data_IF_375430946537
#
_entry.id   IF_375430946537
#
_cell.length_a   1.000
_cell.length_b   1.000
_cell.length_c   1.000
_cell.angle_alpha   90.00
_cell.angle_beta   90.00
_cell.angle_gamma   90.00
#
_symmetry.space_group_name_H-M   'P 1'
#
loop_
_entity.id
_entity.type
_entity.pdbx_description
1 polymer ?
#
# COMPACT_ATOMS: atom_id res chain seq x y z
N UNK A 1 -21.71 18.23 -5.27
CA UNK A 1 -20.33 18.39 -6.85
C UNK A 1 -21.73 17.74 -8.09
N UNK A 2 -21.95 18.83 -9.26
CA UNK A 2 -22.29 18.26 -10.06
C UNK A 2 -21.44 17.46 -10.82
N UNK A 3 -21.82 16.99 -11.89
CA UNK A 3 -22.12 15.82 -13.02
C UNK A 3 -20.74 16.53 -13.90
N UNK A 4 -20.74 17.68 -14.04
CA UNK A 4 -20.26 19.02 -15.42
C UNK A 4 -18.56 19.03 -14.41
N UNK A 5 -18.48 19.18 -12.51
CA UNK A 5 -17.72 19.50 -11.96
C UNK A 5 -17.01 18.13 -11.70
N UNK A 6 -17.58 17.06 -11.86
CA UNK A 6 -16.70 15.55 -11.47
C UNK A 6 -16.15 15.19 -12.91
N UNK A 7 -16.64 15.79 -13.93
CA UNK A 7 -16.42 15.30 -15.15
C UNK A 7 -14.49 16.85 -15.51
N UNK A 8 -14.50 17.60 -14.85
CA UNK A 8 -13.11 18.06 -15.07
C UNK A 8 -12.15 17.65 -13.99
N UNK A 9 -12.59 17.26 -12.91
CA UNK A 9 -11.47 16.57 -12.35
C UNK A 9 -11.37 14.98 -12.79
N UNK A 10 -12.27 14.14 -13.16
CA UNK A 10 -11.65 12.61 -13.74
C UNK A 10 -10.85 12.62 -14.69
N UNK A 11 -10.10 12.34 -14.93
CA UNK A 11 -8.91 12.43 -16.26
C UNK A 11 -8.04 13.01 -16.70
N UNK A 12 -8.16 14.28 -15.38
CA UNK A 12 -7.27 15.14 -15.37
C UNK A 12 -6.60 15.33 -14.04
N UNK A 13 -7.38 15.65 -12.96
CA UNK A 13 -7.01 16.12 -11.74
C UNK A 13 -6.32 14.93 -10.74
N UNK A 14 -7.21 13.78 -10.90
CA UNK A 14 -7.60 12.44 -10.92
C UNK A 14 -7.68 11.36 -11.76
N UNK A 15 -7.27 10.53 -11.53
CA UNK A 15 -6.67 9.62 -12.56
C UNK A 15 -6.77 8.30 -11.89
N UNK A 16 -7.10 7.19 -12.47
CA UNK A 16 -7.31 5.58 -12.05
C UNK A 16 -6.19 4.54 -13.23
N UNK A 17 -5.72 3.75 -12.71
CA UNK A 17 -5.37 2.64 -13.51
C UNK A 17 -5.92 1.24 -12.65
N UNK A 18 -6.71 0.58 -13.55
CA UNK A 18 -7.61 -0.43 -12.96
C UNK A 18 -7.36 -1.94 -13.11
N UNK A 19 -7.73 -2.58 -12.48
CA UNK A 19 -7.37 -4.04 -11.95
C UNK A 19 -7.08 -4.75 -13.80
N UNK A 20 -7.65 -4.22 -14.17
CA UNK A 20 -7.89 -5.12 -15.29
C UNK A 20 -7.69 -4.19 -16.76
N UNK A 21 -6.52 -4.82 -17.31
CA UNK A 21 -6.04 -3.60 -18.76
C UNK A 21 -7.08 -3.63 -19.76
N UNK A 22 -7.57 -5.02 -19.89
CA UNK A 22 -8.17 -5.77 -20.95
C UNK A 22 -9.59 -5.19 -20.91
N UNK A 23 -9.84 -4.90 -19.88
CA UNK A 23 -11.70 -4.14 -19.75
C UNK A 23 -11.78 -2.55 -19.81
N UNK A 24 -10.54 -2.44 -19.72
CA UNK A 24 -10.46 -0.54 -19.53
C UNK A 24 -10.02 0.16 -20.87
N UNK A 25 -9.34 -0.71 -21.95
CA UNK A 25 -9.03 -0.10 -23.20
C UNK A 25 -10.22 -0.35 -23.64
N UNK A 26 -10.68 0.51 -25.00
CA UNK A 26 -11.62 0.22 -25.33
C UNK A 26 -11.14 -0.89 -27.04
N UNK A 27 -11.30 -1.95 -27.15
CA UNK A 27 -11.15 -2.98 -28.43
C UNK A 27 -11.12 -2.44 -29.82
N UNK A 28 -11.91 -1.87 -30.41
CA UNK A 28 -12.32 -1.32 -31.34
C UNK A 28 -11.50 -0.05 -31.79
N UNK A 29 -11.04 1.01 -30.86
CA UNK A 29 -10.14 1.91 -31.26
C UNK A 29 -8.67 1.99 -31.01
N UNK A 30 -7.81 2.81 -31.61
CA UNK A 30 -6.25 2.31 -31.93
C UNK A 30 -5.73 3.25 -30.18
N UNK A 31 -4.85 2.65 -29.39
CA UNK A 31 -4.43 3.65 -28.84
C UNK A 31 -3.80 4.87 -28.73
N UNK A 32 -3.49 5.32 -29.81
CA UNK A 32 -3.48 7.02 -30.01
C UNK A 32 -4.83 7.51 -30.38
N UNK A 33 -5.93 7.17 -30.31
CA UNK A 33 -6.94 7.75 -30.58
C UNK A 33 -7.52 7.83 -29.02
N UNK A 34 -7.59 6.74 -28.16
CA UNK A 34 -8.20 6.41 -26.87
C UNK A 34 -6.85 7.82 -25.83
N UNK A 35 -6.01 7.68 -26.31
CA UNK A 35 -4.83 8.45 -25.88
C UNK A 35 -4.97 10.42 -25.71
N UNK A 36 -5.02 10.42 -27.30
CA UNK A 36 -5.66 12.06 -27.46
C UNK A 36 -6.82 12.54 -27.25
N UNK A 37 -7.86 11.47 -27.79
CA UNK A 37 -9.21 11.83 -26.75
C UNK A 37 -9.04 12.36 -25.02
N UNK A 38 -8.35 12.19 -24.51
CA UNK A 38 -8.50 11.91 -22.63
C UNK A 38 -7.78 13.96 -23.26
N UNK A 39 -6.55 13.86 -23.82
CA UNK A 39 -5.48 14.60 -23.65
C UNK A 39 -6.30 15.94 -24.50
N UNK A 40 -6.73 16.12 -25.66
CA UNK A 40 -7.65 16.68 -26.14
C UNK A 40 -8.70 17.57 -25.11
N UNK A 41 -9.58 16.58 -24.54
CA UNK A 41 -10.57 17.16 -23.61
C UNK A 41 -10.19 18.25 -22.32
N UNK A 42 -9.02 17.77 -21.59
CA UNK A 42 -8.49 18.47 -20.33
C UNK A 42 -7.59 19.47 -20.93
N UNK A 43 -6.69 18.81 -21.74
CA UNK A 43 -5.53 20.35 -21.88
C UNK A 43 -5.95 21.06 -23.21
N UNK A 44 -6.97 21.00 -24.03
CA UNK A 44 -7.85 21.91 -24.62
C UNK A 44 -6.20 22.00 -26.47
N UNK A 45 -5.88 20.88 -26.39
CA UNK A 45 -4.67 20.52 -27.05
C UNK A 45 -5.30 20.08 -28.55
N UNK A 46 -4.60 20.88 -29.97
CA UNK A 46 -4.77 20.68 -31.36
C UNK A 46 -4.72 19.08 -31.50
N UNK A 47 -5.16 18.33 -32.46
CA UNK A 47 -4.88 16.93 -32.75
C UNK A 47 -3.83 16.83 -33.08
N UNK A 48 -2.47 17.53 -33.70
CA UNK A 48 -1.14 17.46 -33.50
C UNK A 48 -0.31 17.24 -32.55
N UNK A 49 -0.85 18.56 -31.39
CA UNK A 49 -0.09 18.43 -29.87
C UNK A 49 -0.47 17.75 -29.27
N UNK A 50 -1.57 16.85 -29.37
CA UNK A 50 -2.09 15.79 -28.54
C UNK A 50 -1.36 14.38 -28.82
N UNK A 51 -0.86 14.38 -30.17
CA UNK A 51 -0.06 13.20 -30.83
C UNK A 51 0.98 13.13 -30.46
N UNK A 52 1.61 14.39 -30.18
CA UNK A 52 3.36 14.17 -30.04
C UNK A 52 3.26 13.78 -28.58
N UNK A 53 2.35 14.33 -27.64
CA UNK A 53 2.48 14.02 -25.97
C UNK A 53 1.85 12.93 -25.93
N UNK A 54 0.83 12.15 -26.65
CA UNK A 54 0.88 10.74 -26.54
C UNK A 54 1.96 10.19 -26.78
N UNK A 55 2.81 10.07 -27.79
CA UNK A 55 4.11 10.10 -27.87
C UNK A 55 5.33 10.08 -27.14
N UNK A 56 5.46 10.98 -26.48
CA UNK A 56 6.26 11.27 -25.67
C UNK A 56 5.87 10.60 -24.27
N UNK A 57 4.44 10.48 -24.35
CA UNK A 57 4.07 9.46 -22.69
C UNK A 57 4.75 7.76 -22.81
N UNK A 58 4.26 7.20 -24.35
CA UNK A 58 4.46 6.01 -24.64
C UNK A 58 5.89 5.92 -24.48
N UNK A 59 6.54 7.17 -24.77
CA UNK A 59 8.38 6.49 -25.05
C UNK A 59 8.89 6.55 -23.20
N UNK A 60 7.57 7.64 -22.44
CA UNK A 60 7.89 7.45 -21.29
C UNK A 60 8.41 6.64 -20.64
N UNK A 61 7.34 5.82 -20.76
CA UNK A 61 6.44 4.28 -19.89
C UNK A 61 7.80 3.53 -20.77
N UNK A 62 8.59 3.77 -21.69
CA UNK A 62 9.48 2.20 -21.67
C UNK A 62 8.76 1.68 -23.51
N UNK A 63 7.98 2.30 -23.47
CA UNK A 63 7.18 1.27 -25.37
C UNK A 63 8.25 1.63 -26.02
N UNK A 64 8.49 0.54 -27.21
CA UNK A 64 9.24 0.26 -28.44
C UNK A 64 8.53 1.02 -29.22
N UNK A 65 8.85 1.92 -30.34
CA UNK A 65 8.59 2.68 -31.68
C UNK A 65 6.99 3.32 -30.91
N UNK A 66 7.11 3.89 -30.02
CA UNK A 66 5.39 4.92 -29.76
C UNK A 66 4.87 5.41 -31.23
N UNK A 67 5.36 5.41 -31.96
CA UNK A 67 4.67 6.00 -33.30
C UNK A 67 3.90 4.84 -33.71
N UNK A 68 4.47 3.40 -33.73
CA UNK A 68 3.61 2.53 -34.31
C UNK A 68 2.61 2.19 -33.36
N UNK A 69 2.98 2.31 -32.08
CA UNK A 69 1.71 2.25 -30.60
C UNK A 69 0.90 2.72 -31.13
N UNK A 70 1.00 4.45 -31.57
CA UNK A 70 0.10 5.07 -31.47
C UNK A 70 -1.13 4.47 -32.38
N UNK A 71 -0.75 3.41 -33.61
CA UNK A 71 -1.41 3.15 -34.57
C UNK A 71 -2.18 1.69 -34.04
N UNK A 72 -1.41 0.70 -33.45
CA UNK A 72 -2.31 -0.25 -32.94
C UNK A 72 -3.52 -0.66 -32.01
N UNK A 73 -3.91 -1.62 -32.02
CA UNK A 73 -5.29 -1.98 -31.08
C UNK A 73 -4.82 -2.64 -29.70
N UNK A 74 -5.39 -2.66 -28.65
CA UNK A 74 -5.51 -3.22 -27.52
C UNK A 74 -4.80 -4.82 -27.82
N UNK A 75 -5.86 -5.04 -28.44
CA UNK A 75 -5.61 -6.78 -28.59
C UNK A 75 -4.11 -7.43 -29.30
N UNK A 76 -3.42 -6.33 -29.61
CA UNK A 76 -2.30 -6.42 -30.39
C UNK A 76 -1.31 -6.22 -29.77
N UNK A 77 -1.64 -6.11 -28.71
CA UNK A 77 -0.33 -5.87 -27.44
C UNK A 77 -0.23 -6.89 -26.38
N UNK A 78 0.36 -7.36 -25.54
CA UNK A 78 1.23 -8.06 -24.37
C UNK A 78 0.87 -7.45 -23.20
N UNK A 79 0.34 -8.18 -22.36
CA UNK A 79 0.01 -7.39 -21.26
C UNK A 79 0.26 -6.40 -20.47
N UNK A 80 1.76 -6.46 -20.52
CA UNK A 80 2.87 -5.87 -19.63
C UNK A 80 2.61 -4.19 -20.66
N UNK A 81 2.60 -4.33 -22.17
CA UNK A 81 2.66 -3.54 -22.60
C UNK A 81 1.14 -2.77 -22.75
N UNK A 82 -0.05 -3.46 -22.78
CA UNK A 82 -1.42 -2.55 -22.29
C UNK A 82 -0.97 -2.07 -21.20
N UNK A 83 -0.78 -2.85 -19.96
CA UNK A 83 -0.31 -1.98 -18.73
C UNK A 83 0.53 -0.52 -19.00
N UNK A 84 1.27 -0.73 -19.34
CA UNK A 84 2.22 0.59 -19.51
C UNK A 84 1.37 1.69 -20.86
N UNK A 85 0.70 1.44 -21.54
CA UNK A 85 -0.57 1.91 -22.19
C UNK A 85 -1.15 2.95 -21.48
N UNK A 86 -1.81 1.77 -20.42
CA UNK A 86 -2.62 2.10 -19.60
C UNK A 86 -2.13 3.55 -18.59
N UNK A 87 -0.55 3.18 -17.70
CA UNK A 87 -0.02 4.33 -16.82
C UNK A 87 -0.08 5.60 -17.50
N UNK A 88 0.78 4.95 -19.20
CA UNK A 88 0.87 6.38 -19.97
C UNK A 88 -0.25 7.24 -20.53
N UNK A 89 -1.30 6.50 -20.20
CA UNK A 89 -3.11 7.45 -20.68
C UNK A 89 -2.99 7.63 -18.94
N UNK A 90 -2.97 7.36 -18.05
CA UNK A 90 -3.50 7.85 -16.49
C UNK A 90 -2.65 8.90 -16.23
N UNK A 91 -1.42 9.21 -16.67
CA UNK A 91 -0.74 10.54 -16.62
C UNK A 91 -0.65 11.50 -17.60
N UNK A 92 -1.55 11.20 -18.63
CA UNK A 92 -1.95 12.62 -19.73
C UNK A 92 -1.94 13.48 -19.30
N UNK A 93 -3.09 13.59 -18.51
CA UNK A 93 -2.94 15.35 -18.32
C UNK A 93 -2.00 15.84 -16.51
N UNK A 94 -1.32 15.05 -16.55
CA UNK A 94 -0.07 15.06 -15.03
C UNK A 94 -1.15 15.37 -14.13
N UNK A 95 -1.79 14.48 -13.55
CA UNK A 95 -2.84 14.14 -12.25
C UNK A 95 -1.86 14.80 -11.52
N UNK A 96 -3.36 15.44 -10.37
CA UNK A 96 -2.42 15.18 -8.37
C UNK A 96 -2.07 14.45 -8.10
N UNK A 97 -3.48 13.35 -8.52
CA UNK A 97 -3.82 12.03 -7.79
C UNK A 97 -3.44 10.68 -8.44
N UNK A 98 -2.99 10.10 -8.59
CA UNK A 98 -2.92 8.46 -8.96
C UNK A 98 -3.58 7.55 -7.96
N UNK A 99 -4.76 6.90 -8.42
CA UNK A 99 -5.55 5.67 -7.49
C UNK A 99 -4.77 4.39 -8.91
N UNK A 100 -4.03 4.08 -8.08
CA UNK A 100 -3.55 2.20 -8.94
C UNK A 100 -4.27 1.10 -8.05
N UNK A 101 -5.10 0.38 -9.08
CA UNK A 101 -6.04 -0.72 -8.71
C UNK A 101 -5.29 -2.00 -8.77
N UNK A 102 -4.73 -2.68 -8.32
CA UNK A 102 -3.78 -3.35 -8.22
C UNK A 102 -2.87 -3.92 -9.64
N UNK A 103 -2.12 -3.20 -9.96
CA UNK A 103 -1.64 -2.60 -11.56
C UNK A 103 -0.55 -3.63 -11.68
N UNK A 104 -0.49 -4.52 -11.30
CA UNK A 104 0.78 -5.49 -11.78
C UNK A 104 -0.11 -7.18 -11.66
N UNK A 105 -1.28 -7.08 -11.44
CA UNK A 105 -2.13 -8.98 -11.22
C UNK A 105 -1.85 -8.80 -13.04
N UNK A 106 -2.43 -10.09 -12.27
CA UNK A 106 -1.69 -11.37 -13.98
C UNK A 106 -0.33 -10.79 -14.52
N UNK A 107 0.69 -10.34 -14.19
CA UNK A 107 1.45 -10.03 -14.71
C UNK A 107 2.73 -10.99 -14.08
N UNK A 108 3.87 -11.69 -15.23
CA UNK A 108 5.38 -12.15 -14.51
C UNK A 108 5.56 -11.40 -13.18
N UNK A 109 6.80 -11.56 -12.54
CA UNK A 109 7.33 -11.29 -11.41
C UNK A 109 8.18 -10.29 -11.83
N UNK A 110 8.99 -10.18 -13.12
CA UNK A 110 9.84 -9.18 -13.72
C UNK A 110 9.57 -8.41 -14.16
N UNK A 111 8.01 -8.31 -14.64
CA UNK A 111 7.00 -7.18 -15.62
C UNK A 111 6.82 -6.49 -14.23
N UNK A 112 5.94 -7.02 -13.49
CA UNK A 112 5.30 -6.25 -12.14
C UNK A 112 6.74 -5.55 -11.49
N UNK A 113 7.79 -5.67 -11.17
CA UNK A 113 8.68 -4.99 -10.51
C UNK A 113 9.49 -4.00 -11.63
N UNK A 114 9.34 -4.13 -12.83
CA UNK A 114 9.63 -3.12 -13.62
C UNK A 114 8.53 -2.01 -13.22
N UNK A 115 7.19 -2.65 -13.86
CA UNK A 115 5.89 -1.32 -13.44
C UNK A 115 5.87 -0.84 -12.52
N UNK A 116 6.07 -1.47 -11.03
CA UNK A 116 6.33 -0.78 -9.85
C UNK A 116 7.78 -0.04 -9.87
N UNK A 117 8.91 -0.06 -10.57
CA UNK A 117 9.64 0.86 -10.79
C UNK A 117 9.48 2.01 -11.03
N UNK A 118 8.66 1.89 -12.34
CA UNK A 118 7.93 2.74 -13.24
C UNK A 118 7.24 3.75 -12.60
N UNK A 119 5.96 3.38 -11.89
CA UNK A 119 5.03 4.13 -11.09
C UNK A 119 5.85 4.84 -10.18
N UNK A 120 6.91 4.57 -9.14
CA UNK A 120 7.86 5.15 -8.57
C UNK A 120 8.38 6.11 -9.03
N UNK A 121 9.58 5.96 -10.69
CA UNK A 121 9.99 6.98 -10.91
C UNK A 121 9.22 7.91 -11.45
N UNK A 122 8.02 7.90 -11.93
CA UNK A 122 6.93 8.79 -12.32
C UNK A 122 6.72 9.59 -11.11
N UNK A 123 6.07 9.11 -10.08
CA UNK A 123 5.97 9.91 -8.86
C UNK A 123 6.61 10.79 -8.27
N UNK A 124 8.12 10.20 -8.31
CA UNK A 124 8.68 10.92 -7.89
C UNK A 124 9.38 12.65 -8.29
N UNK A 125 9.29 12.42 -9.83
CA UNK A 125 9.70 13.14 -11.06
C UNK A 125 8.52 14.22 -11.25
N UNK A 126 6.88 14.02 -10.75
CA UNK A 126 5.89 14.43 -10.89
C UNK A 126 5.47 15.57 -9.20
N UNK A 127 5.58 14.57 -8.66
CA UNK A 127 5.31 15.12 -7.07
C UNK A 127 3.72 14.83 -6.69
N UNK A 128 3.09 13.48 -8.00
CA UNK A 128 1.52 13.27 -7.62
C UNK A 128 1.91 12.58 -6.34
N UNK A 129 0.52 12.81 -5.65
CA UNK A 129 0.13 11.55 -4.83
C UNK A 129 -0.16 10.43 -5.46
N UNK A 130 -0.10 9.51 -4.78
CA UNK A 130 -0.36 7.91 -5.74
C UNK A 130 -1.43 7.05 -4.16
N UNK A 131 -2.46 6.14 -4.73
CA UNK A 131 -3.06 5.59 -3.40
C UNK A 131 -2.76 4.51 -4.30
N UNK A 132 -1.96 3.22 -3.84
CA UNK A 132 -1.77 2.04 -4.31
C UNK A 132 -2.73 0.76 -3.38
N UNK A 133 -3.44 0.42 -4.28
CA UNK A 133 -4.52 -0.56 -3.67
C UNK A 133 -3.87 -1.67 -4.18
N UNK A 134 -3.08 -2.70 -3.56
CA UNK A 134 -2.43 -4.25 -3.33
C UNK A 134 -2.74 -5.00 -2.45
N UNK A 135 -2.82 -6.39 -2.85
CA UNK A 135 -2.28 -7.75 -1.60
C UNK A 135 -1.08 -8.22 -1.48
N UNK A 136 0.03 -7.40 -2.52
CA UNK A 136 1.34 -7.82 -2.01
C UNK A 136 2.05 -7.19 -0.83
N UNK A 137 2.36 -7.88 -0.04
CA UNK A 137 2.68 -6.70 1.55
C UNK A 137 4.49 -6.28 1.09
N UNK A 138 5.45 -7.31 -0.04
CA UNK A 138 6.49 -7.10 -0.33
C UNK A 138 6.38 -5.81 -1.67
N UNK A 139 5.47 -5.64 -2.12
CA UNK A 139 5.27 -4.11 -2.99
C UNK A 139 4.64 -2.87 -1.93
N UNK A 140 4.28 -3.15 -1.09
CA UNK A 140 3.69 -2.17 0.04
C UNK A 140 4.90 -1.80 1.16
N UNK A 141 5.80 -2.78 1.32
CA UNK A 141 6.97 -2.33 2.40
C UNK A 141 7.97 -1.45 1.56
N UNK A 142 8.21 -1.48 0.19
CA UNK A 142 8.98 -0.96 -0.81
C UNK A 142 8.58 0.47 -1.20
N UNK A 143 6.88 0.71 -1.55
CA UNK A 143 6.24 1.24 -1.72
C UNK A 143 6.11 2.28 -0.63
N UNK A 144 5.34 2.26 0.09
CA UNK A 144 4.28 2.80 1.18
C UNK A 144 4.88 3.88 1.55
N UNK A 145 4.83 5.46 1.94
CA UNK A 145 5.23 5.93 3.10
C UNK A 145 4.05 5.72 4.19
N UNK A 146 2.67 5.49 4.06
CA UNK A 146 1.39 4.94 4.49
C UNK A 146 0.94 3.83 4.54
N UNK A 147 0.58 2.73 5.24
CA UNK A 147 -0.72 1.88 4.32
C UNK A 147 -1.67 1.91 5.29
N UNK A 148 -2.70 1.84 5.08
CA UNK A 148 -4.24 1.71 5.77
C UNK A 148 -4.52 -0.46 5.50
N UNK A 149 -4.77 -0.63 6.40
CA UNK A 149 -5.46 -2.20 6.10
C UNK A 149 -6.35 -2.48 6.20
N UNK A 150 -7.15 -3.16 5.53
CA UNK A 150 -8.49 -3.52 5.18
C UNK A 150 -9.32 -4.99 5.52
N UNK A 151 -10.10 -5.27 6.26
CA UNK A 151 -10.77 -6.27 6.86
C UNK A 151 -12.23 -6.19 6.11
N UNK A 152 -12.88 -7.14 5.69
CA UNK A 152 -14.21 -7.11 5.44
C UNK A 152 -14.73 -5.72 5.22
N UNK A 153 -14.43 -4.99 4.48
CA UNK A 153 -14.91 -3.50 3.96
C UNK A 153 -14.53 -2.45 4.65
N UNK A 154 -13.59 -2.75 6.09
CA UNK A 154 -13.64 -1.89 6.81
C UNK A 154 -12.11 -1.88 7.34
N UNK A 155 -11.59 -0.37 7.54
CA UNK A 155 -10.58 -0.34 8.09
C UNK A 155 -9.92 -0.21 9.50
N UNK A 156 -9.29 -1.62 9.80
CA UNK A 156 -8.57 -2.26 10.84
C UNK A 156 -7.64 -1.60 11.38
N UNK A 157 -6.77 -1.07 10.96
CA UNK A 157 -5.27 -0.49 10.77
C UNK A 157 -4.60 0.65 10.34
N UNK A 158 -3.87 1.68 10.06
CA UNK A 158 -3.42 2.42 9.97
C UNK A 158 -2.11 3.35 10.55
N UNK A 159 -1.34 3.40 9.88
CA UNK A 159 0.44 3.68 10.27
C UNK A 159 0.97 3.97 9.21
N UNK A 160 2.17 4.80 9.78
CA UNK A 160 3.23 5.12 8.62
C UNK A 160 4.01 3.47 8.72
N UNK A 161 4.26 3.42 7.16
CA UNK A 161 4.69 2.16 6.55
C UNK A 161 5.97 1.22 7.72
N UNK A 162 6.87 1.98 8.40
CA UNK A 162 7.91 1.47 9.16
C UNK A 162 7.39 0.89 9.99
N UNK A 163 6.12 1.88 10.92
CA UNK A 163 5.41 1.40 12.17
C UNK A 163 4.36 0.02 12.13
N UNK A 164 3.88 0.22 10.46
CA UNK A 164 3.03 -1.18 10.80
C UNK A 164 3.71 -2.28 10.20
N UNK A 165 5.01 -2.35 9.71
CA UNK A 165 5.91 -3.67 9.71
C UNK A 165 6.59 -4.06 10.66
N UNK A 166 6.96 -3.42 11.43
CA UNK A 166 7.37 -3.76 13.02
C UNK A 166 6.82 -3.59 14.19
N UNK A 167 5.73 -3.00 14.52
CA UNK A 167 4.89 -2.88 15.45
C UNK A 167 3.63 -2.83 15.01
N UNK A 168 2.53 -3.92 14.52
CA UNK A 168 1.51 -4.33 13.92
C UNK A 168 0.66 -4.45 15.06
N UNK A 169 -0.42 -3.41 15.53
CA UNK A 169 -1.26 -3.87 16.12
C UNK A 169 -2.41 -4.30 15.92
N UNK A 170 -3.36 -4.63 14.95
CA UNK A 170 -4.26 -5.08 14.78
C UNK A 170 -3.73 -6.44 14.61
N UNK A 171 -4.50 -7.86 15.26
CA UNK A 171 -4.54 -9.14 14.83
C UNK A 171 -4.51 -9.58 13.44
N UNK A 172 -4.95 -8.97 12.93
CA UNK A 172 -5.24 -9.36 11.43
C UNK A 172 -3.61 -8.53 10.58
N UNK A 173 -3.51 -7.82 11.02
CA UNK A 173 -2.56 -6.90 10.10
C UNK A 173 -0.72 -8.16 10.72
N UNK A 174 -0.80 -8.14 11.97
CA UNK A 174 0.00 -9.36 12.54
C UNK A 174 -0.11 -10.46 12.09
N UNK A 175 -1.11 -11.20 11.90
CA UNK A 175 -1.23 -12.55 11.08
C UNK A 175 -0.77 -12.92 9.56
N UNK A 176 -1.24 -11.39 8.90
CA UNK A 176 -1.38 -11.18 7.46
C UNK A 176 0.33 -11.28 7.32
N UNK A 177 0.61 -10.61 8.24
CA UNK A 177 2.29 -10.34 7.87
C UNK A 177 3.24 -11.77 8.57
N UNK A 178 2.78 -12.95 9.41
CA UNK A 178 3.51 -13.64 9.64
C UNK A 178 2.81 -14.64 8.36
N UNK A 179 2.05 -14.66 7.39
CA UNK A 179 1.93 -15.25 6.24
C UNK A 179 3.17 -15.09 5.09
N UNK A 180 3.79 -14.18 5.50
CA UNK A 180 5.23 -13.39 4.04
C UNK A 180 6.08 -14.57 4.81
N UNK A 181 6.81 -14.96 3.71
CA UNK A 181 7.83 -15.66 3.98
C UNK A 181 9.53 -14.75 4.09
N UNK A 182 9.89 -14.81 5.31
CA UNK A 182 10.96 -13.99 5.38
C UNK A 182 12.75 -14.72 4.52
N UNK A 183 13.50 -14.51 4.09
CA UNK A 183 15.36 -14.89 3.99
C UNK A 183 15.43 -15.66 5.44
N UNK A 184 15.05 -14.86 6.42
CA UNK A 184 15.79 -15.31 7.53
C UNK A 184 15.09 -16.64 8.14
N UNK A 185 14.17 -16.76 7.62
CA UNK A 185 12.66 -18.76 7.78
C UNK A 185 13.66 -19.96 7.92
N UNK A 186 13.46 -20.15 8.75
CA UNK A 186 13.92 -22.01 8.58
C UNK A 186 13.61 -22.62 7.68
N UNK A 187 14.20 -23.33 6.48
CA UNK A 187 13.52 -23.96 5.37
C UNK A 187 12.31 -24.78 5.66
N UNK A 188 12.30 -25.31 6.85
CA UNK A 188 10.91 -26.67 7.41
C UNK A 188 9.89 -25.29 8.20
N UNK A 189 10.66 -23.90 7.84
CA UNK A 189 9.05 -23.02 8.44
C UNK A 189 7.76 -23.33 7.95
N UNK A 190 6.88 -24.19 8.63
CA UNK A 190 5.37 -24.15 8.04
C UNK A 190 4.45 -22.34 7.84
N UNK A 191 4.21 -22.56 6.59
CA UNK A 191 3.45 -21.03 6.45
C UNK A 191 2.46 -20.96 7.14
N UNK A 192 1.85 -20.38 8.47
CA UNK A 192 0.72 -20.03 8.69
C UNK A 192 -0.29 -19.36 8.21
N UNK A 193 -1.15 -20.47 8.19
CA UNK A 193 -2.34 -19.66 7.00
C UNK A 193 -3.04 -19.29 8.09
N UNK A 194 -3.85 -18.13 7.78
CA UNK A 194 -5.25 -17.61 8.88
C UNK A 194 -6.84 -18.02 8.89
N UNK A 195 -6.63 -18.69 10.10
CA UNK A 195 -7.58 -20.01 9.93
C UNK A 195 -9.03 -19.61 9.82
N UNK A 196 -10.50 -20.06 9.34
CA UNK A 196 -11.76 -19.94 9.09
C UNK A 196 -11.52 -18.82 7.82
N UNK A 197 -12.91 -18.49 7.68
CA UNK A 197 -13.36 -18.28 5.70
C UNK A 197 -13.92 -16.60 6.25
N UNK A 198 -13.45 -15.50 5.64
CA UNK A 198 -14.20 -14.24 5.20
C UNK A 198 -15.60 -13.97 5.68
N UNK A 199 -16.29 -13.14 6.10
CA UNK A 199 -17.87 -13.74 6.52
C UNK A 199 -18.20 -13.06 5.02
N UNK A 200 -19.30 -13.81 4.23
CA UNK A 200 -19.84 -13.31 3.23
C UNK A 200 -21.26 -12.26 3.36
N UNK A 201 -21.21 -12.14 4.87
CA UNK A 201 -22.42 -10.93 5.08
C UNK A 201 -21.36 -10.11 6.31
N UNK A 202 -21.49 -8.94 6.46
CA UNK A 202 -21.02 -8.12 7.36
C UNK A 202 -21.37 -7.36 7.78
N UNK A 203 -22.52 -6.57 7.05
CA UNK A 203 -23.27 -5.54 7.41
C UNK A 203 -24.10 -5.60 8.90
N UNK A 204 -24.64 -6.60 9.32
CA UNK A 204 -24.95 -7.20 10.34
C UNK A 204 -24.18 -7.12 11.41
N UNK A 205 -22.78 -7.28 11.19
CA UNK A 205 -21.91 -7.37 12.34
C UNK A 205 -21.32 -6.44 12.84
N UNK A 206 -21.97 -5.60 14.04
CA UNK A 206 -21.35 -4.73 15.21
C UNK A 206 -20.45 -4.65 15.19
N UNK A 207 -19.61 -5.51 15.80
CA UNK A 207 -18.23 -5.63 16.73
C UNK A 207 -16.91 -5.80 15.77
N UNK A 208 -15.86 -6.47 15.94
CA UNK A 208 -14.94 -6.39 15.37
C UNK A 208 -15.18 -7.90 14.53
N UNK A 209 -15.04 -7.35 13.12
CA UNK A 209 -15.51 -8.24 11.86
C UNK A 209 -14.54 -9.13 11.77
N UNK A 210 -13.44 -9.44 12.51
CA UNK A 210 -12.19 -10.43 12.66
C UNK A 210 -12.20 -11.35 13.98
N UNK A 211 -13.23 -11.18 14.79
CA UNK A 211 -13.32 -11.54 15.65
C UNK A 211 -13.17 -13.36 15.58
N UNK A 212 -14.45 -13.72 14.82
CA UNK A 212 -14.62 -15.27 14.73
C UNK A 212 -13.01 -16.24 14.08
N UNK A 213 -11.64 -15.16 13.58
CA UNK A 213 -10.75 -15.46 13.25
C UNK A 213 -9.77 -15.50 14.00
N UNK A 214 -9.80 -14.47 15.07
CA UNK A 214 -8.80 -13.72 15.70
C UNK A 214 -8.25 -14.85 16.87
N UNK A 215 -6.93 -14.82 17.08
CA UNK A 215 -6.57 -15.88 18.69
C UNK A 215 -6.48 -15.07 20.07
N UNK A 216 -6.84 -13.28 19.47
CA UNK A 216 -6.91 -12.99 21.08
C UNK A 216 -8.85 -12.29 21.01
N UNK A 217 -10.06 -12.85 20.48
CA UNK A 217 -11.55 -12.59 20.68
C UNK A 217 -11.81 -13.00 22.12
N UNK A 218 -12.72 -11.84 22.68
CA UNK A 218 -12.89 -11.81 23.88
C UNK A 218 -14.39 -10.95 23.49
N UNK A 219 -15.29 -10.96 24.83
CA UNK A 219 -16.81 -10.78 24.94
C UNK A 219 -16.42 -8.95 24.48
N UNK A 220 -15.49 -8.15 24.40
CA UNK A 220 -15.21 -7.11 24.04
C UNK A 220 -15.58 -6.83 22.25
N UNK A 221 -14.90 -7.91 21.96
CA UNK A 221 -14.89 -7.55 20.53
C UNK A 221 -16.62 -7.62 19.79
N UNK A 222 -17.44 -8.14 20.73
CA UNK A 222 -18.87 -8.35 19.95
C UNK A 222 -19.26 -6.65 20.05
N UNK A 223 -18.61 -6.04 20.69
CA UNK A 223 -19.06 -4.50 21.04
C UNK A 223 -18.61 -3.70 19.75
N UNK A 224 -19.16 -2.71 19.37
CA UNK A 224 -18.58 -1.54 18.35
C UNK A 224 -17.09 -0.86 18.56
N UNK A 225 -16.28 -1.51 17.60
CA UNK A 225 -14.98 -1.52 17.55
C UNK A 225 -14.58 0.52 17.24
N UNK A 226 -14.05 1.27 17.75
CA UNK A 226 -13.41 2.75 17.19
C UNK A 226 -11.97 2.20 16.93
N UNK A 227 -11.55 3.87 15.97
CA UNK A 227 -9.98 3.75 15.91
C UNK A 227 -9.23 4.33 16.96
N UNK A 228 -8.29 3.33 18.03
CA UNK A 228 -7.67 3.26 18.83
C UNK A 228 -6.27 3.94 18.65
N UNK A 229 -5.92 4.96 19.26
CA UNK A 229 -4.37 5.83 18.95
C UNK A 229 -3.69 4.51 19.98
N UNK A 230 -2.39 3.88 18.92
CA UNK A 230 -1.28 3.00 19.31
C UNK A 230 0.04 3.84 19.41
N UNK A 231 0.32 4.84 18.68
CA UNK A 231 1.34 5.81 19.03
C UNK A 231 1.07 6.74 17.93
N UNK A 232 2.08 7.62 18.08
CA UNK A 232 2.53 8.95 16.78
C UNK A 232 1.92 8.22 15.23
N UNK A 233 0.68 8.68 14.65
CA UNK A 233 0.28 8.32 13.38
C UNK A 233 -0.04 7.15 13.30
N UNK A 234 -0.07 5.98 14.29
CA UNK A 234 -0.38 4.89 14.63
C UNK A 234 -2.06 4.81 15.14
N UNK A 235 -3.45 3.98 14.14
CA UNK A 235 -4.54 3.67 15.04
C UNK A 235 -4.89 2.56 14.38
N UNK A 236 -4.83 1.47 15.45
CA UNK A 236 -6.07 0.29 14.98
C UNK A 236 -7.27 -0.25 15.68
N UNK A 237 -8.48 -0.45 14.78
CA UNK A 237 -9.65 -0.55 15.38
C UNK A 237 -9.99 -2.21 15.68
N UNK A 238 -8.99 -2.04 17.66
CA UNK A 238 -9.10 -3.22 18.56
C UNK A 238 -8.28 -3.10 19.69
N UNK A 239 -10.17 -3.24 20.61
CA UNK A 239 -9.85 -2.60 22.29
C UNK A 239 -9.12 -3.28 23.05
N UNK A 240 -8.92 -5.09 22.44
CA UNK A 240 -7.74 -5.65 23.10
C UNK A 240 -6.54 -4.91 22.96
N UNK A 241 -6.00 -4.63 21.47
CA UNK A 241 -4.20 -4.39 21.47
C UNK A 241 -4.63 -3.25 22.53
N UNK A 242 -5.29 -2.02 22.34
CA UNK A 242 -5.35 -0.42 23.03
C UNK A 242 -4.83 -1.27 24.74
N UNK A 243 -5.78 -1.95 25.27
CA UNK A 243 -5.57 -2.28 26.84
C UNK A 243 -4.43 -2.90 26.86
N UNK A 244 -3.56 -3.65 25.63
CA UNK A 244 -2.36 -4.19 26.25
C UNK A 244 -1.05 -2.73 25.93
N UNK A 245 -1.57 -2.64 24.81
CA UNK A 245 -0.50 -0.93 24.69
C UNK A 245 -0.23 -0.06 25.99
N UNK A 246 -1.47 0.05 26.41
CA UNK A 246 -1.59 1.13 27.51
C UNK A 246 -1.00 0.61 28.64
N UNK A 247 -0.91 -1.17 29.17
CA UNK A 247 -0.09 -1.62 29.83
C UNK A 247 1.23 -1.15 29.59
N UNK A 248 1.64 -1.74 28.69
CA UNK A 248 2.91 -1.91 28.46
C UNK A 248 3.58 -0.46 28.48
N UNK A 249 3.29 0.80 28.36
CA UNK A 249 3.35 2.33 28.00
C UNK A 249 3.48 2.36 29.76
N UNK A 250 2.94 2.21 30.22
CA UNK A 250 2.60 2.90 31.70
C UNK A 250 3.74 1.39 32.26
N UNK A 251 4.17 0.52 32.39
CA UNK A 251 5.46 -0.35 32.90
C UNK A 251 6.29 -0.01 32.19
N UNK A 252 7.06 0.76 31.21
CA UNK A 252 7.70 1.85 30.66
C UNK A 252 8.19 2.63 31.50
N UNK A 253 6.75 3.59 31.42
CA UNK A 253 6.80 5.16 32.61
C UNK A 253 7.35 4.43 33.68
N UNK A 254 6.98 3.68 34.43
CA UNK A 254 7.44 3.21 35.77
C UNK A 254 8.70 2.81 35.83
N UNK A 255 9.56 2.28 35.08
CA UNK A 255 10.83 1.74 34.91
C UNK A 255 11.80 3.43 34.81
N UNK A 256 11.38 3.74 33.70
CA UNK A 256 11.99 5.02 33.61
C UNK A 256 12.06 5.99 34.72
N UNK A 257 11.48 5.76 35.59
CA UNK A 257 10.89 6.91 37.07
C UNK A 257 11.35 6.01 38.44
N UNK A 258 12.09 5.30 38.40
CA UNK A 258 12.73 4.31 39.93
C UNK A 258 14.40 5.28 39.03
N UNK A 259 14.65 5.70 40.41
CA UNK A 259 16.33 6.46 40.29
C UNK A 259 17.07 5.13 40.10
N UNK A 260 18.02 5.20 39.22
CA UNK A 260 19.31 4.00 39.03
C UNK A 260 20.28 3.84 40.65
N UNK A 261 20.16 3.13 41.36
CA UNK A 261 20.00 3.15 42.60
C UNK A 261 22.26 2.55 42.33
N UNK A 262 22.74 3.99 41.97
CA UNK A 262 24.55 2.99 42.05
C UNK A 262 25.12 2.58 43.39
N UNK A 263 24.93 1.41 42.91
CA UNK A 263 25.65 0.56 44.20
C UNK A 263 27.58 0.67 43.60
N UNK A 264 27.54 1.96 44.62
CA UNK A 264 29.02 2.26 44.68
C UNK A 264 29.40 0.76 45.55
N UNK A 265 30.24 -0.45 44.39
CA UNK A 265 31.08 -1.53 45.34
C UNK A 265 31.84 -0.27 46.00
N UNK A 266 32.55 -0.17 46.65
CA UNK A 266 33.38 0.29 47.63
C UNK A 266 34.53 -1.02 47.68
N UNK A 267 35.83 -0.53 46.76
CA UNK A 267 36.66 -1.44 46.68
C UNK A 267 37.45 -1.71 48.28
N UNK A 268 37.72 -2.35 49.34
CA UNK A 268 38.16 -2.65 49.78
C UNK A 268 39.64 -3.07 49.59
N UNK A 269 40.81 -2.39 49.39
CA UNK A 269 42.10 -3.00 49.21
C UNK A 269 42.40 -3.68 50.83
N UNK A 270 42.62 -4.41 50.61
CA UNK A 270 43.67 -5.21 51.97
C UNK A 270 45.29 -5.72 51.40
N UNK A 271 45.54 -4.34 52.00
CA UNK A 271 47.08 -4.57 52.22
C UNK A 271 47.77 -5.92 53.08
N UNK A 272 48.57 -6.31 53.06
CA UNK A 272 48.99 -7.46 53.53
C UNK A 272 49.98 -8.06 53.61
N UNK A 273 51.25 -7.40 54.16
CA UNK A 273 52.49 -7.68 54.15
C UNK A 273 53.22 -8.90 54.12
N UNK A 274 54.31 -8.63 53.63
CA UNK A 274 55.73 -9.22 53.28
C UNK A 274 55.76 -10.32 54.47
N UNK A 275 56.69 -11.55 54.14
CA UNK A 275 57.19 -12.80 55.04
C UNK A 275 57.69 -13.45 54.19
N UNK A 276 59.02 -13.36 53.87
CA UNK A 276 59.57 -15.25 53.88
C UNK A 276 59.58 -15.56 52.55
#
# INVERSE_FOLDING_TARGET
MSEKELDQIRGNELTMIFQDPLTSLNPVFTIGSQMMESIRIHMHLSKKEAAVRAESLLARVGMPDPHAIMKKYPHTLSGGMRQRVMIAMALACNPSLLIADEPTTALDVTIQAQIMNLLKELQQETGMAMILITHDIGVVANMADRVLVMYAGQMIERAPSKELFYHPAHPYTQALLDTVPTIRDDADRQLVSIPGIVPESYDDITGCRFADRCAYACPLCEQPQEDYVMGAEHTARCIVMKNRWERADESEKQKSQQPETLETSVCEEKGGSAGE
#
